data_IF_691094580597
#
_entry.id   IF_691094580597
#
_cell.length_a   1.000
_cell.length_b   1.000
_cell.length_c   1.000
_cell.angle_alpha   90.00
_cell.angle_beta   90.00
_cell.angle_gamma   90.00
#
_symmetry.space_group_name_H-M   'P 1'
#
loop_
_entity.id
_entity.type
_entity.pdbx_description
1 polymer ?
#
# COMPACT_ATOMS: atom_id res chain seq x y z
N UNK A 1 13.81 -12.91 8.70
CA UNK A 1 14.30 -12.28 7.56
C UNK A 1 13.95 -10.62 7.30
N UNK A 2 13.68 -10.09 7.55
CA UNK A 2 13.97 -8.47 7.43
C UNK A 2 13.31 -8.64 5.94
N UNK A 3 12.52 -7.56 6.20
CA UNK A 3 11.90 -7.03 4.94
C UNK A 3 12.94 -6.21 3.85
N UNK A 4 12.40 -5.99 2.44
CA UNK A 4 13.01 -5.34 1.83
C UNK A 4 12.93 -3.53 1.91
N UNK A 5 11.66 -3.11 2.90
CA UNK A 5 11.03 -2.09 3.39
C UNK A 5 11.49 -2.00 5.02
N UNK A 6 11.80 -1.10 5.52
CA UNK A 6 11.39 -0.47 6.74
C UNK A 6 9.81 -0.51 7.36
N UNK A 7 9.90 -1.53 7.80
CA UNK A 7 8.18 -1.87 8.23
C UNK A 7 7.61 -1.48 9.44
N UNK A 8 6.85 -0.96 9.84
CA UNK A 8 5.71 -0.87 11.21
C UNK A 8 5.27 -2.26 11.82
N UNK A 9 5.34 -3.19 12.09
CA UNK A 9 4.65 -4.40 11.94
C UNK A 9 3.64 -4.45 13.33
N UNK A 10 2.21 -4.57 13.02
CA UNK A 10 1.22 -4.71 14.36
C UNK A 10 1.08 -5.93 14.27
N UNK A 11 1.12 -7.09 15.27
CA UNK A 11 0.95 -8.09 15.13
C UNK A 11 -0.63 -8.33 15.30
N UNK A 12 -1.36 -9.58 15.25
CA UNK A 12 -2.48 -9.88 15.93
C UNK A 12 -2.68 -9.89 17.15
N UNK A 13 -3.54 -10.38 18.08
CA UNK A 13 -4.04 -10.09 19.41
C UNK A 13 -2.78 -11.80 19.88
N UNK A 14 -2.43 -11.77 21.40
CA UNK A 14 -1.96 -12.85 21.57
C UNK A 14 -2.58 -14.26 21.13
N UNK A 15 -1.57 -15.13 20.64
CA UNK A 15 -2.10 -16.46 20.24
C UNK A 15 -3.19 -16.44 19.39
N UNK A 16 -3.04 -15.31 18.21
CA UNK A 16 -3.66 -15.83 17.63
C UNK A 16 -3.05 -16.33 16.12
N UNK A 17 -3.46 -17.03 15.16
CA UNK A 17 -2.62 -17.17 14.02
C UNK A 17 -3.02 -16.15 13.16
N UNK A 18 -1.60 -15.68 11.92
CA UNK A 18 -1.90 -14.81 10.81
C UNK A 18 -2.38 -15.47 10.15
N UNK A 19 -3.63 -15.11 9.80
CA UNK A 19 -4.48 -16.01 8.50
C UNK A 19 -4.90 -14.48 7.26
N UNK A 20 -4.99 -13.28 7.69
CA UNK A 20 -4.94 -12.35 7.00
C UNK A 20 -4.01 -10.86 7.04
N UNK A 21 -3.07 -10.30 6.54
CA UNK A 21 -2.79 -8.85 6.00
C UNK A 21 -3.45 -7.72 5.57
N UNK A 22 -2.95 -6.98 6.74
CA UNK A 22 -3.66 -5.50 5.44
C UNK A 22 -2.19 -4.64 5.31
N UNK A 23 -1.71 -4.51 4.02
CA UNK A 23 -0.79 -3.73 3.96
C UNK A 23 -1.18 -2.16 3.90
N UNK A 24 -0.16 -1.49 4.94
CA UNK A 24 -0.90 -0.26 4.73
C UNK A 24 0.30 0.89 3.95
N UNK A 25 -0.35 1.80 3.07
CA UNK A 25 0.71 2.75 2.92
C UNK A 25 0.41 3.94 2.93
N UNK A 26 1.59 4.83 3.71
CA UNK A 26 1.31 6.43 3.80
C UNK A 26 1.52 7.26 2.84
N UNK A 27 0.86 8.34 3.07
CA UNK A 27 1.05 9.79 1.80
C UNK A 27 2.27 10.12 2.04
N UNK A 28 2.05 11.08 1.42
CA UNK A 28 3.44 11.49 0.70
C UNK A 28 4.03 12.92 2.30
N UNK A 29 5.02 12.18 2.39
CA UNK A 29 6.42 12.80 3.46
C UNK A 29 5.85 12.00 5.02
N UNK A 30 5.23 11.05 4.61
CA UNK A 30 4.79 10.19 5.74
C UNK A 30 5.47 9.51 6.00
N UNK A 31 5.19 8.52 6.95
CA UNK A 31 5.72 6.92 7.10
C UNK A 31 5.42 5.86 7.83
N UNK A 32 5.27 4.71 7.90
CA UNK A 32 5.15 3.81 8.66
C UNK A 32 4.35 3.64 9.70
N UNK A 33 4.73 4.38 10.18
CA UNK A 33 4.50 4.13 12.45
C UNK A 33 3.66 5.77 12.07
N UNK A 34 3.61 6.36 11.87
CA UNK A 34 2.38 7.32 11.86
C UNK A 34 1.40 6.89 11.43
N UNK A 35 0.82 6.10 10.18
CA UNK A 35 0.03 5.82 9.46
C UNK A 35 -0.68 4.39 10.06
N UNK A 36 0.33 3.66 10.93
CA UNK A 36 0.21 2.46 11.49
C UNK A 36 -1.25 2.94 12.83
N UNK A 37 -0.97 4.10 13.92
CA UNK A 37 -2.17 4.36 14.28
C UNK A 37 -3.11 4.07 13.85
N UNK A 38 -4.10 3.91 12.46
CA UNK A 38 -5.34 3.59 12.49
C UNK A 38 -5.67 2.18 13.04
N UNK A 39 -4.68 1.52 12.46
CA UNK A 39 -4.94 0.18 12.70
C UNK A 39 -5.53 0.10 14.00
N UNK A 40 -5.10 0.60 15.15
CA UNK A 40 -5.49 0.57 16.60
C UNK A 40 -6.86 0.20 16.66
N UNK A 41 -7.72 1.49 15.49
CA UNK A 41 -8.58 1.25 15.83
C UNK A 41 -9.06 -0.35 14.94
N UNK A 42 -9.05 -1.00 14.00
CA UNK A 42 -8.94 -1.78 13.23
C UNK A 42 -9.48 -3.28 13.98
N UNK A 43 -7.41 -3.02 15.01
CA UNK A 43 -7.24 -4.51 15.03
C UNK A 43 -8.03 -5.20 16.12
N UNK A 44 -9.16 -4.69 17.44
CA UNK A 44 -9.85 -5.18 17.46
C UNK A 44 -11.07 -6.02 16.42
N UNK A 45 -11.41 -5.63 15.03
CA UNK A 45 -12.38 -6.28 14.68
C UNK A 45 -11.74 -7.30 13.62
N UNK A 46 -10.41 -7.75 13.80
CA UNK A 46 -9.60 -8.57 12.87
C UNK A 46 -8.71 -8.74 13.62
N UNK A 47 -9.08 -9.63 14.28
CA UNK A 47 -8.45 -10.26 15.35
C UNK A 47 -7.08 -10.92 14.81
N UNK A 48 -7.36 -11.82 13.97
CA UNK A 48 -6.04 -12.50 13.22
C UNK A 48 -5.01 -12.27 12.03
N UNK A 49 -5.69 -10.49 12.14
CA UNK A 49 -4.97 -9.73 10.57
C UNK A 49 -3.69 -9.47 11.33
N UNK A 50 -2.51 -9.46 10.75
CA UNK A 50 -1.92 -8.68 11.08
C UNK A 50 -1.44 -7.49 10.23
N UNK A 51 -0.59 -6.20 10.66
CA UNK A 51 -1.01 -5.19 10.22
C UNK A 51 0.58 -4.75 9.17
N UNK A 52 0.67 -4.28 8.02
CA UNK A 52 2.13 -4.13 7.84
C UNK A 52 2.15 -2.53 7.32
N UNK A 53 2.95 -1.59 7.62
CA UNK A 53 2.99 -0.42 7.52
C UNK A 53 4.41 0.17 7.46
N UNK A 54 4.77 -0.18 5.90
CA UNK A 54 6.39 0.29 5.43
C UNK A 54 6.38 1.55 5.12
N UNK A 55 7.31 2.02 4.98
CA UNK A 55 7.81 3.47 4.84
C UNK A 55 7.84 3.24 3.27
N UNK A 56 7.90 4.24 2.83
CA UNK A 56 8.27 4.55 1.60
C UNK A 56 9.75 4.04 1.12
N UNK A 57 10.44 3.77 0.01
CA UNK A 57 11.48 3.34 -0.50
C UNK A 57 12.36 4.78 -0.56
N UNK A 58 12.02 5.71 -0.61
CA UNK A 58 12.56 7.21 -0.49
C UNK A 58 12.20 7.73 0.24
N UNK A 59 13.40 9.43 0.75
CA UNK A 59 12.97 9.93 1.40
C UNK A 59 12.69 11.06 0.63
N UNK A 60 11.42 12.18 1.58
CA UNK A 60 11.18 12.71 1.09
C UNK A 60 11.47 14.04 1.14
N UNK A 61 11.44 15.07 -0.10
CA UNK A 61 12.43 15.94 -0.35
C UNK A 61 11.61 17.42 0.71
N UNK A 62 10.50 17.41 0.50
CA UNK A 62 10.12 18.13 1.79
C UNK A 62 9.57 17.85 3.23
N UNK A 63 9.77 16.57 3.58
CA UNK A 63 9.48 16.15 4.89
C UNK A 63 11.69 15.53 4.94
N UNK A 64 12.55 15.72 5.59
CA UNK A 64 13.57 14.54 5.61
C UNK A 64 13.14 13.55 6.58
N UNK A 65 12.00 14.36 7.49
CA UNK A 65 11.78 12.61 8.72
C UNK A 65 11.11 11.58 7.73
N UNK A 66 10.18 11.84 7.14
CA UNK A 66 9.32 11.39 6.18
C UNK A 66 9.84 10.96 4.46
N UNK A 67 8.98 9.77 3.84
CA UNK A 67 9.26 9.14 2.71
C UNK A 67 8.27 9.64 1.79
N UNK A 68 8.84 9.26 0.20
CA UNK A 68 7.71 8.83 -0.56
C UNK A 68 7.60 7.99 -1.24
N UNK A 69 6.52 7.56 -2.16
CA UNK A 69 6.41 6.39 -2.94
C UNK A 69 7.20 6.55 -4.51
N UNK A 70 7.02 7.84 -4.61
CA UNK A 70 7.47 8.23 -6.12
C UNK A 70 7.58 9.69 -6.02
N UNK A 71 8.55 10.43 -6.56
CA UNK A 71 8.82 12.35 -6.81
C UNK A 71 7.38 12.96 -6.99
N UNK A 72 6.73 13.65 -6.74
CA UNK A 72 6.07 14.95 -6.60
C UNK A 72 6.65 16.54 -6.87
N UNK A 73 8.34 16.55 -7.03
CA UNK A 73 8.55 17.62 -7.18
C UNK A 73 8.59 18.17 -8.60
N UNK A 74 8.44 17.57 -9.51
CA UNK A 74 8.03 17.90 -11.22
C UNK A 74 6.20 17.50 -11.50
N UNK A 75 5.42 18.87 -11.91
CA UNK A 75 4.11 17.99 -12.23
C UNK A 75 4.38 18.09 -13.87
N UNK A 76 4.40 16.85 -14.01
CA UNK A 76 4.79 16.24 -15.33
C UNK A 76 4.22 14.40 -15.00
N UNK A 77 3.42 14.39 -16.10
CA UNK A 77 2.95 13.22 -15.92
C UNK A 77 3.50 12.31 -16.31
N UNK A 78 4.32 11.92 -17.05
CA UNK A 78 5.32 11.16 -17.52
C UNK A 78 6.63 10.66 -16.42
N UNK A 79 6.77 11.82 -16.45
CA UNK A 79 7.79 11.74 -15.16
C UNK A 79 7.35 11.08 -13.90
N UNK A 80 5.92 11.37 -13.33
CA UNK A 80 5.02 10.53 -12.49
C UNK A 80 4.95 9.21 -12.68
N UNK A 81 4.47 8.89 -13.52
CA UNK A 81 4.51 7.71 -14.60
C UNK A 81 6.10 6.73 -14.10
N UNK A 82 6.83 7.30 -14.72
CA UNK A 82 8.25 6.72 -14.47
C UNK A 82 9.17 6.40 -12.73
N UNK A 83 8.73 7.38 -12.43
CA UNK A 83 8.93 7.22 -10.73
C UNK A 83 7.89 6.48 -10.08
N UNK A 84 6.82 5.79 -10.48
CA UNK A 84 5.62 5.29 -9.72
C UNK A 84 6.51 4.20 -10.15
N UNK A 85 6.63 3.50 -11.39
CA UNK A 85 7.00 2.46 -11.91
C UNK A 85 8.06 1.50 -10.93
N UNK A 86 9.23 2.56 -10.30
CA UNK A 86 10.29 2.19 -9.38
C UNK A 86 9.05 1.41 -8.29
N UNK A 87 8.91 2.35 -7.72
CA UNK A 87 7.80 1.44 -6.47
C UNK A 87 7.09 0.67 -6.52
N UNK A 88 6.53 0.42 -7.54
CA UNK A 88 5.47 -0.56 -8.24
C UNK A 88 6.51 -1.88 -7.67
N UNK A 89 7.83 -1.98 -8.39
CA UNK A 89 8.61 -3.34 -8.43
C UNK A 89 9.09 -3.69 -7.15
N UNK A 90 9.13 -2.25 -5.86
CA UNK A 90 9.50 -2.87 -4.91
C UNK A 90 8.43 -3.38 -4.19
N UNK A 91 7.09 -2.59 -4.16
CA UNK A 91 6.14 -3.50 -4.19
C UNK A 91 5.64 -4.87 -3.99
N UNK A 92 5.98 -4.69 -5.57
CA UNK A 92 5.71 -6.95 -5.96
C UNK A 92 6.98 -7.15 -5.26
N UNK A 93 7.98 -7.24 -4.95
CA UNK A 93 8.78 -7.84 -4.28
C UNK A 93 8.53 -7.72 -2.84
N UNK A 94 8.50 -6.69 -2.08
CA UNK A 94 7.45 -6.58 -0.49
C UNK A 94 6.63 -7.72 -0.59
N UNK A 95 5.33 -7.35 -1.47
CA UNK A 95 4.24 -8.13 -1.14
C UNK A 95 4.52 -9.85 -1.33
N UNK A 96 5.26 -10.23 -1.97
CA UNK A 96 5.76 -11.46 -2.13
C UNK A 96 6.32 -11.64 -0.55
N UNK A 97 7.59 -10.96 -0.32
CA UNK A 97 8.06 -11.29 0.81
C UNK A 97 7.16 -11.71 1.78
N UNK A 98 6.07 -10.45 2.42
CA UNK A 98 4.69 -10.98 3.31
C UNK A 98 4.04 -12.18 2.96
N UNK A 99 3.87 -12.60 1.80
CA UNK A 99 2.99 -13.73 1.22
C UNK A 99 4.13 -15.17 1.47
N UNK A 100 5.00 -15.30 1.19
CA UNK A 100 5.97 -16.19 1.32
C UNK A 100 6.12 -16.38 3.29
N UNK A 101 6.45 -15.16 3.78
CA UNK A 101 6.95 -15.33 5.25
C UNK A 101 5.21 -15.36 5.96
N UNK A 102 4.14 -15.56 5.97
CA UNK A 102 3.12 -15.72 6.54
C UNK A 102 2.33 -16.91 5.69
N UNK A 103 2.53 -17.28 4.94
CA UNK A 103 2.07 -18.47 3.99
C UNK A 103 0.65 -17.74 3.28
N UNK A 104 0.62 -16.51 2.58
CA UNK A 104 -0.26 -16.17 2.69
C UNK A 104 -0.51 -15.62 1.34
N UNK A 105 -1.95 -15.76 0.59
CA UNK A 105 -2.34 -15.62 -1.08
C UNK A 105 -2.54 -14.12 -0.92
N UNK A 106 -3.11 -13.67 -2.09
CA UNK A 106 -3.46 -12.19 -2.58
C UNK A 106 -4.81 -12.08 -1.85
N UNK A 107 -5.51 -13.34 -1.94
CA UNK A 107 -7.03 -13.40 -1.30
C UNK A 107 -7.11 -12.85 -0.02
N UNK A 108 -6.33 -13.02 1.09
CA UNK A 108 -6.29 -12.86 2.50
C UNK A 108 -5.27 -11.71 2.71
N UNK A 109 -4.63 -10.76 1.82
CA UNK A 109 -3.96 -9.42 1.36
C UNK A 109 -4.92 -8.33 1.33
N UNK A 110 -5.60 -7.39 2.12
CA UNK A 110 -6.02 -6.34 1.72
C UNK A 110 -4.59 -5.22 1.67
N UNK A 111 -4.56 -4.19 0.28
CA UNK A 111 -4.36 -3.27 -0.14
C UNK A 111 -4.82 -1.81 0.36
N UNK A 112 -4.00 -1.44 1.55
CA UNK A 112 -5.12 0.30 2.42
C UNK A 112 -3.86 1.39 1.95
N UNK A 113 -4.41 2.32 1.41
CA UNK A 113 -3.45 3.57 1.54
C UNK A 113 -4.37 4.80 1.85
N UNK A 114 -3.10 6.08 2.28
CA UNK A 114 -3.74 7.32 1.97
C UNK A 114 -2.92 8.36 1.28
N UNK A 115 -3.68 8.82 0.18
CA UNK A 115 -2.96 10.44 -0.84
C UNK A 115 -2.19 8.96 -1.34
N UNK A 116 -0.84 9.64 -1.91
CA UNK A 116 0.02 8.56 -2.59
C UNK A 116 -0.17 7.31 -2.15
N UNK A 117 -0.24 6.95 -1.16
CA UNK A 117 0.05 5.01 -0.52
C UNK A 117 -1.14 5.01 -1.39
N UNK A 118 -2.64 5.65 -1.11
CA UNK A 118 -3.82 5.57 -1.73
C UNK A 118 -4.01 4.64 -3.57
N UNK A 119 -2.66 5.54 -3.73
CA UNK A 119 -2.56 5.55 -5.89
C UNK A 119 -1.80 4.49 -5.53
N UNK A 120 -0.78 3.83 -5.07
CA UNK A 120 -0.11 2.76 -4.92
C UNK A 120 -1.20 1.55 -4.86
N UNK A 121 -1.93 2.07 -3.73
CA UNK A 121 -2.59 0.15 -3.46
C UNK A 121 -3.70 0.36 -4.70
N UNK A 122 -3.81 1.31 -5.25
CA UNK A 122 -4.95 1.41 -6.37
C UNK A 122 -3.77 0.68 -7.51
N UNK A 123 -3.14 0.91 -7.92
CA UNK A 123 -2.03 0.62 -8.94
C UNK A 123 -1.59 -1.00 -8.76
N UNK A 124 -1.21 -1.16 -7.44
CA UNK A 124 -0.91 -2.76 -6.83
C UNK A 124 -1.68 -3.70 -7.60
N UNK A 125 -2.91 -2.90 -6.83
CA UNK A 125 -4.39 -4.13 -7.22
C UNK A 125 -4.89 -4.27 -8.04
N UNK A 126 -4.62 -3.10 -9.22
CA UNK A 126 -5.10 -3.53 -10.19
C UNK A 126 -4.54 -4.22 -11.53
N UNK A 127 -2.65 -4.07 -11.09
CA UNK A 127 -2.06 -4.94 -12.01
C UNK A 127 -1.85 -6.21 -11.76
N UNK A 128 -2.27 -6.42 -10.43
CA UNK A 128 -2.48 -8.26 -10.36
C UNK A 128 -2.89 -9.09 -11.26
N UNK A 129 -1.88 -10.24 -11.28
CA UNK A 129 -2.48 -11.33 -11.82
C UNK A 129 -3.51 -11.92 -10.89
N UNK A 130 -3.77 -11.96 -9.90
CA UNK A 130 -4.41 -12.54 -9.17
C UNK A 130 -5.18 -11.13 -8.33
N UNK A 131 -6.79 -11.30 -7.99
CA UNK A 131 -7.20 -10.57 -7.32
C UNK A 131 -6.82 -10.73 -5.52
N UNK A 132 -6.43 -9.30 -5.34
CA UNK A 132 -6.20 -9.39 -3.51
C UNK A 132 -7.85 -9.26 -3.08
N UNK A 133 -7.74 -9.55 -1.68
CA UNK A 133 -8.75 -9.56 -0.47
C UNK A 133 -9.81 -7.88 -0.89
N UNK A 134 -9.45 -6.99 -1.10
CA UNK A 134 -9.84 -5.67 -1.58
C UNK A 134 -8.61 -4.53 -1.15
N UNK A 135 -9.03 -3.78 -1.52
CA UNK A 135 -8.21 -2.05 -1.60
C UNK A 135 -9.16 -1.17 -1.02
N UNK A 136 -8.76 -0.72 -0.13
CA UNK A 136 -9.16 0.62 0.74
C UNK A 136 -8.06 1.58 0.41
N UNK A 137 -9.07 2.30 -0.11
CA UNK A 137 -8.46 4.00 -0.64
C UNK A 137 -8.61 5.41 -0.04
N UNK A 138 -7.75 6.36 0.75
CA UNK A 138 -8.42 7.14 1.08
C UNK A 138 -7.87 8.84 0.46
N UNK A 139 -8.08 9.62 -0.28
CA UNK A 139 -7.95 10.42 -0.57
C UNK A 139 -6.77 10.25 -1.75
N UNK A 140 -7.39 9.36 -2.31
CA UNK A 140 -5.78 8.96 -3.75
C UNK A 140 -6.49 9.13 -5.16
N UNK A 141 -5.66 8.78 -6.14
CA UNK A 141 -6.30 9.04 -7.36
C UNK A 141 -5.66 7.71 -8.52
N UNK A 142 -6.08 7.23 -9.85
CA UNK A 142 -5.42 6.44 -10.33
C UNK A 142 -4.31 7.15 -11.21
N UNK A 143 -3.16 6.81 -10.92
CA UNK A 143 -1.72 7.34 -11.80
C UNK A 143 -1.74 7.66 -12.86
N UNK A 144 -1.74 6.37 -13.71
CA UNK A 144 -1.82 5.66 -15.04
C UNK A 144 -2.90 4.96 -15.68
N UNK A 145 -4.00 6.08 -16.15
CA UNK A 145 -5.44 5.48 -16.59
C UNK A 145 -5.25 4.83 -17.67
N UNK A 146 -4.21 5.42 -18.49
CA UNK A 146 -4.00 5.02 -20.38
C UNK A 146 -3.29 3.33 -20.37
N UNK A 147 -2.64 2.99 -19.36
CA UNK A 147 -1.52 2.07 -19.22
C UNK A 147 -2.53 0.83 -18.68
N UNK A 148 -3.43 1.55 -17.67
CA UNK A 148 -4.30 0.26 -16.78
C UNK A 148 -5.08 -0.25 -18.00
N UNK A 149 -5.74 0.95 -18.66
CA UNK A 149 -6.63 0.09 -20.12
C UNK A 149 -6.59 -0.41 -21.47
N UNK A 150 -5.09 -0.37 -20.93
CA UNK A 150 -4.66 -1.48 -21.97
C UNK A 150 -3.81 -2.79 -21.42
N UNK A 151 -4.04 -2.83 -19.89
CA UNK A 151 -3.48 -3.75 -19.14
C UNK A 151 -4.71 -4.89 -18.76
N UNK A 152 -4.70 -6.38 -18.89
CA UNK A 152 -5.14 -7.14 -18.16
C UNK A 152 -5.70 -6.33 -16.26
N UNK A 153 -6.78 -6.19 -16.09
CA UNK A 153 -6.56 -5.38 -14.82
C UNK A 153 -7.23 -6.81 -13.74
N UNK A 154 -7.23 -6.81 -12.71
CA UNK A 154 -8.22 -7.72 -11.80
C UNK A 154 -9.04 -7.34 -10.99
N UNK A 155 -10.27 -7.99 -10.64
CA UNK A 155 -10.95 -7.80 -10.46
C UNK A 155 -11.43 -7.68 -8.80
N UNK A 156 -10.43 -7.15 -8.27
CA UNK A 156 -10.48 -6.77 -7.12
C UNK A 156 -11.41 -5.60 -5.96
N UNK A 157 -12.05 -6.11 -5.27
CA UNK A 157 -13.39 -4.92 -4.80
C UNK A 157 -12.46 -4.12 -4.22
N UNK A 158 -12.81 -2.79 -4.62
CA UNK A 158 -12.55 -1.73 -3.93
C UNK A 158 -13.65 -0.72 -2.99
N UNK A 159 -12.59 -0.31 -2.14
CA UNK A 159 -13.50 1.05 -1.36
C UNK A 159 -12.71 2.22 -1.52
N UNK A 160 -13.31 2.93 -2.01
CA UNK A 160 -12.66 4.82 -1.97
C UNK A 160 -13.42 5.59 -1.61
N UNK A 161 -12.52 6.09 -0.63
CA UNK A 161 -13.16 7.65 0.68
C UNK A 161 -12.39 8.52 0.14
N UNK A 162 -13.03 9.70 -0.42
CA UNK A 162 -12.57 10.74 -0.75
C UNK A 162 -13.38 11.97 0.50
N UNK A 163 -12.76 13.28 0.95
CA UNK A 163 -13.74 14.13 0.77
C UNK A 163 -14.03 14.81 -0.50
N UNK A 164 -15.39 15.54 0.36
CA UNK A 164 -16.00 16.45 -1.01
C UNK A 164 -15.24 17.51 -1.42
N UNK A 165 -14.73 18.24 -1.06
CA UNK A 165 -13.39 19.30 -1.75
C UNK A 165 -11.33 18.69 -1.76
N UNK A 166 -12.23 17.48 -2.06
CA UNK A 166 -10.66 16.26 -2.16
C UNK A 166 -10.32 15.89 -3.73
#
# INVERSE_FOLDING_TARGET
MTFCLTTTVIKPEQNKPVKNAVILLHGYGGDGKDISMLTLGWKRHLPNTIFLCPNGHEKCPINPSGFQWFDLTKDDPEYIIEQSKKAENILKVYINEIKNKYDLKNSEICLAGFSQGCMMSINMGLISDENFNSIVGFSGKIINREDLINRKISLTKMLLIHGDQD
#
